data_IF_038895052170
#
_entry.id   IF_038895052170
#
_cell.length_a   1.000
_cell.length_b   1.000
_cell.length_c   1.000
_cell.angle_alpha   90.00
_cell.angle_beta   90.00
_cell.angle_gamma   90.00
#
_symmetry.space_group_name_H-M   'P 1'
#
loop_
_entity.id
_entity.type
_entity.pdbx_description
1 polymer ?
#
# COMPACT_ATOMS: atom_id res chain seq x y z
N UNK A 1 44.87 30.85 -11.86
CA UNK A 1 43.98 31.21 -10.58
C UNK A 1 42.90 31.85 -11.30
N UNK A 2 42.80 31.94 -12.36
CA UNK A 2 41.45 33.19 -13.16
C UNK A 2 40.30 32.41 -13.48
N UNK A 3 40.46 31.39 -14.28
CA UNK A 3 39.59 30.41 -14.56
C UNK A 3 38.88 29.95 -13.38
N UNK A 4 39.27 29.69 -12.46
CA UNK A 4 38.35 29.07 -11.26
C UNK A 4 37.19 29.60 -10.49
N UNK A 5 38.06 30.98 -10.52
CA UNK A 5 37.21 32.46 -10.36
C UNK A 5 35.68 32.29 -11.04
N UNK A 6 35.96 32.47 -12.53
CA UNK A 6 34.97 32.76 -13.00
C UNK A 6 33.97 31.50 -12.95
N UNK A 7 34.27 30.28 -12.89
CA UNK A 7 33.43 29.04 -12.42
C UNK A 7 32.81 29.42 -11.16
N UNK A 8 33.48 29.42 -10.54
CA UNK A 8 32.46 30.14 -9.40
C UNK A 8 31.64 31.07 -8.58
N UNK A 9 32.04 32.40 -10.21
CA UNK A 9 30.80 33.04 -10.15
C UNK A 9 30.03 32.85 -10.49
N UNK A 10 30.11 31.86 -11.76
CA UNK A 10 28.67 31.58 -12.50
C UNK A 10 28.06 30.42 -11.73
N UNK A 11 28.42 29.66 -11.16
CA UNK A 11 27.68 29.10 -10.36
C UNK A 11 26.88 29.78 -8.78
N UNK A 12 27.62 30.59 -8.43
CA UNK A 12 26.86 31.70 -7.03
C UNK A 12 25.49 32.15 -8.15
N UNK A 13 25.48 32.67 -9.11
CA UNK A 13 23.85 33.24 -9.68
C UNK A 13 23.08 32.13 -10.23
N UNK A 14 23.97 30.70 -10.33
CA UNK A 14 22.55 29.77 -10.73
C UNK A 14 21.82 29.13 -9.17
N UNK A 15 22.85 29.08 -7.87
CA UNK A 15 22.07 29.05 -6.70
C UNK A 15 21.04 30.08 -6.20
N UNK A 16 21.67 31.34 -6.71
CA UNK A 16 20.49 32.65 -6.04
C UNK A 16 19.54 32.71 -6.78
N UNK A 17 18.94 31.89 -7.59
CA UNK A 17 17.19 31.72 -8.20
C UNK A 17 16.67 30.65 -7.30
N UNK A 18 17.05 30.49 -6.07
CA UNK A 18 16.13 29.44 -5.22
C UNK A 18 15.41 30.67 -4.11
N UNK A 19 16.03 31.48 -4.23
CA UNK A 19 15.08 32.69 -2.43
C UNK A 19 13.82 33.42 -3.41
N UNK A 20 13.75 33.70 -4.51
CA UNK A 20 12.82 34.01 -4.89
C UNK A 20 11.46 33.35 -4.78
N UNK A 21 11.28 32.51 -5.22
CA UNK A 21 10.65 31.17 -5.42
C UNK A 21 9.45 30.89 -3.88
N UNK A 22 10.09 31.44 -2.25
CA UNK A 22 9.91 30.69 -1.20
C UNK A 22 8.82 32.33 -1.04
N UNK A 23 8.49 33.31 -1.80
CA UNK A 23 7.41 34.02 -1.36
C UNK A 23 6.12 34.59 -1.35
N UNK A 24 5.74 32.49 -1.34
CA UNK A 24 3.99 32.50 -1.29
C UNK A 24 3.53 32.93 -0.06
N UNK A 25 3.30 33.56 0.20
CA UNK A 25 2.39 34.08 1.47
C UNK A 25 0.60 34.00 1.30
N UNK A 26 0.38 32.71 0.73
CA UNK A 26 -1.23 32.19 0.81
C UNK A 26 -1.60 33.18 2.32
N UNK A 27 -2.70 34.14 2.12
CA UNK A 27 -3.27 34.66 3.40
C UNK A 27 -4.06 33.25 4.08
N UNK A 28 -3.19 32.67 5.15
CA UNK A 28 -3.59 32.54 6.14
C UNK A 28 -5.09 32.60 6.37
N UNK A 29 -5.98 32.07 6.82
CA UNK A 29 -7.30 32.35 7.82
C UNK A 29 -7.21 32.87 8.55
N UNK A 30 -7.96 33.92 8.13
CA UNK A 30 -7.93 35.43 9.14
C UNK A 30 -8.66 35.22 10.94
N UNK A 31 -9.20 33.35 10.88
CA UNK A 31 -9.80 33.33 12.05
C UNK A 31 -9.42 31.56 12.21
N UNK A 32 -7.74 31.71 12.43
CA UNK A 32 -7.36 30.51 12.76
C UNK A 32 -8.04 29.78 14.08
N UNK A 33 -9.56 28.84 13.46
CA UNK A 33 -9.76 28.26 14.95
C UNK A 33 -8.43 27.72 15.36
N UNK A 34 -7.97 28.10 16.84
CA UNK A 34 -6.79 26.93 17.31
C UNK A 34 -7.48 25.29 18.13
N UNK A 35 -8.55 24.92 17.13
CA UNK A 35 -8.50 23.73 17.13
C UNK A 35 -7.55 23.18 16.63
N UNK A 36 -6.53 22.79 17.24
CA UNK A 36 -5.34 21.46 17.14
C UNK A 36 -6.12 20.61 16.93
N UNK A 37 -6.52 19.89 15.73
CA UNK A 37 -6.61 19.12 14.69
C UNK A 37 -5.95 17.99 15.71
N UNK A 38 -6.70 17.06 16.31
CA UNK A 38 -5.61 16.26 17.03
C UNK A 38 -5.84 15.32 16.27
N UNK A 39 -4.87 15.37 14.71
CA UNK A 39 -4.30 14.38 13.74
C UNK A 39 -3.25 13.50 14.68
N UNK A 40 -3.33 13.17 15.68
CA UNK A 40 -2.44 11.90 16.32
C UNK A 40 -3.94 11.01 17.07
N UNK A 41 -4.50 10.69 16.20
CA UNK A 41 -5.34 9.17 16.17
C UNK A 41 -4.72 8.05 14.98
N UNK A 42 -3.68 7.43 15.69
CA UNK A 42 -3.40 6.40 14.69
C UNK A 42 -4.91 5.60 14.26
N UNK A 43 -4.91 5.24 13.50
CA UNK A 43 -6.93 5.14 12.24
C UNK A 43 -6.77 4.05 12.57
N UNK A 44 -8.09 2.59 13.08
CA UNK A 44 -7.81 1.57 13.00
C UNK A 44 -8.93 0.99 11.89
N UNK A 45 -8.66 0.33 10.73
CA UNK A 45 -9.51 -0.24 9.73
C UNK A 45 -9.47 -1.90 10.41
N UNK A 46 -10.84 -2.07 10.64
CA UNK A 46 -10.91 -3.07 10.75
C UNK A 46 -11.59 -4.22 9.42
N UNK A 47 -11.29 -5.32 9.06
CA UNK A 47 -11.40 -5.88 7.77
C UNK A 47 -12.36 -6.89 8.68
N UNK A 48 -13.43 -7.69 8.14
CA UNK A 48 -13.72 -8.86 7.97
C UNK A 48 -13.25 -9.77 6.67
N UNK A 49 -11.95 -10.66 6.66
CA UNK A 49 -11.73 -11.41 5.34
C UNK A 49 -12.49 -12.56 5.42
N UNK A 50 -12.89 -12.75 4.22
CA UNK A 50 -13.94 -14.11 3.98
C UNK A 50 -13.60 -14.30 2.50
N UNK A 51 -13.15 -15.91 2.41
CA UNK A 51 -13.06 -16.64 1.28
C UNK A 51 -14.00 -17.43 0.69
N UNK A 52 -14.40 -17.01 -0.23
CA UNK A 52 -15.57 -17.62 -1.54
C UNK A 52 -15.22 -17.87 -2.72
N UNK A 53 -15.93 -19.06 -2.88
CA UNK A 53 -15.56 -20.24 -4.13
C UNK A 53 -16.91 -19.69 -4.70
N UNK A 54 -16.87 -19.52 -5.81
CA UNK A 54 -17.91 -19.51 -6.88
C UNK A 54 -18.50 -20.36 -7.93
N UNK A 55 -19.85 -20.40 -8.42
CA UNK A 55 -20.04 -21.52 -9.02
C UNK A 55 -19.47 -21.78 -10.20
N UNK A 56 -18.31 -23.16 -10.68
CA UNK A 56 -17.86 -23.76 -11.31
C UNK A 56 -17.66 -23.59 -12.95
N UNK A 57 -16.67 -22.17 -13.19
CA UNK A 57 -16.99 -21.99 -14.82
C UNK A 57 -16.58 -23.22 -15.68
N UNK A 58 -16.73 -22.34 -17.02
CA UNK A 58 -16.21 -23.73 -18.10
C UNK A 58 -15.65 -23.35 -19.14
N UNK A 59 -15.46 -21.64 -18.81
CA UNK A 59 -15.21 -21.13 -20.10
C UNK A 59 -13.22 -21.61 -19.93
N UNK A 60 -12.98 -22.00 -21.12
CA UNK A 60 -11.28 -22.11 -21.63
C UNK A 60 -10.82 -20.86 -21.55
N UNK A 61 -11.09 -19.41 -21.62
CA UNK A 61 -10.43 -18.56 -21.94
C UNK A 61 -10.23 -18.21 -20.04
N UNK A 62 -10.37 -19.10 -19.07
CA UNK A 62 -9.95 -18.49 -17.58
C UNK A 62 -9.06 -19.15 -17.22
N UNK A 63 -8.35 -19.10 -16.23
CA UNK A 63 -7.32 -19.54 -15.95
C UNK A 63 -7.91 -20.67 -14.95
N UNK A 64 -8.86 -20.62 -14.19
CA UNK A 64 -9.15 -21.39 -12.82
C UNK A 64 -10.65 -21.40 -12.85
N UNK A 65 -11.40 -22.15 -12.48
CA UNK A 65 -13.06 -22.66 -12.59
C UNK A 65 -13.62 -21.48 -11.38
N UNK A 66 -13.29 -20.70 -10.84
CA UNK A 66 -13.84 -19.92 -9.91
C UNK A 66 -14.07 -20.53 -8.07
N UNK A 67 -13.20 -22.11 -8.07
CA UNK A 67 -13.04 -22.64 -6.71
C UNK A 67 -11.34 -22.23 -6.54
N UNK A 68 -10.79 -22.15 -5.16
CA UNK A 68 -9.55 -21.99 -4.86
C UNK A 68 -9.03 -23.30 -5.42
N UNK A 69 -7.62 -23.31 -5.58
CA UNK A 69 -6.75 -24.41 -5.88
C UNK A 69 -6.54 -24.75 -7.66
N UNK A 70 -7.67 -23.84 -8.22
CA UNK A 70 -8.02 -24.89 -9.61
C UNK A 70 -7.26 -23.89 -10.83
N UNK A 71 -6.31 -23.39 -10.24
CA UNK A 71 -5.29 -22.47 -11.53
C UNK A 71 -4.45 -23.09 -11.66
N UNK A 72 -3.78 -24.48 -11.14
CA UNK A 72 -3.06 -25.44 -11.37
C UNK A 72 -3.48 -26.63 -11.83
N UNK A 73 -2.96 -27.86 -12.70
CA UNK A 73 -3.05 -28.85 -13.26
C UNK A 73 -2.64 -29.72 -12.34
N UNK A 74 -2.10 -29.13 -11.09
CA UNK A 74 -1.35 -29.98 -10.10
C UNK A 74 -0.66 -29.52 -9.12
N UNK A 75 -0.43 -29.90 -7.98
CA UNK A 75 0.51 -29.52 -7.11
C UNK A 75 2.38 -29.76 -7.46
N UNK A 76 2.43 -28.41 -7.79
CA UNK A 76 4.03 -28.11 -8.22
C UNK A 76 5.14 -27.75 -7.09
N UNK A 77 4.73 -27.63 -5.71
CA UNK A 77 5.49 -27.44 -4.36
C UNK A 77 6.04 -25.93 -4.76
N UNK A 78 7.51 -26.28 -4.19
CA UNK A 78 8.15 -24.62 -3.88
C UNK A 78 8.81 -24.56 -5.22
N UNK A 79 8.47 -24.80 -6.34
CA UNK A 79 9.35 -24.79 -7.46
C UNK A 79 8.40 -23.52 -8.08
N UNK A 80 7.33 -22.98 -7.87
CA UNK A 80 6.67 -21.93 -8.40
C UNK A 80 6.74 -20.70 -7.66
N UNK A 81 6.52 -19.41 -8.07
CA UNK A 81 5.49 -18.57 -7.50
C UNK A 81 4.52 -18.63 -6.82
N UNK A 82 3.66 -18.77 -5.85
CA UNK A 82 2.56 -18.64 -5.10
C UNK A 82 1.93 -19.88 -5.41
N UNK A 83 2.62 -21.28 -4.65
CA UNK A 83 2.32 -22.35 -4.52
C UNK A 83 0.52 -22.98 -3.99
N UNK A 84 0.31 -24.19 -4.19
CA UNK A 84 -0.90 -24.35 -3.47
C UNK A 84 -0.23 -24.71 -2.22
N UNK A 85 -1.25 -25.01 -0.84
CA UNK A 85 -2.78 -24.86 -1.19
C UNK A 85 -3.25 -23.40 -0.88
N UNK A 86 -3.58 -22.88 -1.54
CA UNK A 86 -4.74 -21.47 -1.27
C UNK A 86 -5.62 -21.54 -0.07
N UNK A 87 -5.41 -22.07 0.74
CA UNK A 87 -5.98 -22.20 2.09
C UNK A 87 -6.23 -21.08 2.91
N UNK A 88 -6.85 -21.15 4.06
CA UNK A 88 -7.31 -20.13 5.05
C UNK A 88 -5.89 -19.55 5.65
N UNK A 89 -4.72 -20.46 5.46
CA UNK A 89 -3.45 -20.00 6.26
C UNK A 89 -3.12 -18.84 5.06
N UNK A 90 -3.04 -19.19 4.07
CA UNK A 90 -2.47 -19.02 2.54
C UNK A 90 -3.25 -17.86 2.57
N UNK A 91 -3.84 -17.06 2.44
CA UNK A 91 -5.10 -16.43 2.91
C UNK A 91 -4.92 -15.22 4.11
N UNK A 92 -5.01 -16.05 5.28
CA UNK A 92 -4.40 -15.22 6.00
C UNK A 92 -3.03 -14.50 6.36
N UNK A 93 -1.71 -15.10 5.46
CA UNK A 93 -0.64 -14.48 5.10
C UNK A 93 -0.66 -13.11 4.67
N UNK A 94 -1.86 -13.30 3.36
CA UNK A 94 -1.69 -12.34 2.52
C UNK A 94 -2.54 -10.86 3.10
N UNK A 95 -3.23 -11.10 4.64
CA UNK A 95 -4.13 -10.04 5.21
C UNK A 95 -3.31 -9.90 6.00
N UNK A 96 -2.14 -10.57 6.62
CA UNK A 96 -1.02 -9.97 7.33
C UNK A 96 -0.11 -8.94 6.61
N UNK A 97 0.35 -9.48 5.58
CA UNK A 97 1.12 -8.81 4.68
C UNK A 97 0.47 -7.24 4.52
N UNK A 98 -0.39 -7.36 4.39
CA UNK A 98 -1.18 -5.43 3.61
C UNK A 98 -1.70 -5.75 5.67
N UNK A 99 -1.45 -6.03 6.42
CA UNK A 99 -1.16 -4.94 7.65
C UNK A 99 -0.01 -4.52 8.19
N UNK A 100 0.88 -5.31 8.03
CA UNK A 100 2.29 -5.14 7.58
C UNK A 100 2.71 -3.89 7.21
N UNK A 101 2.61 -4.02 5.93
CA UNK A 101 2.64 -2.95 4.95
C UNK A 101 2.36 -1.53 5.18
N UNK A 102 0.79 -1.39 5.73
CA UNK A 102 -0.17 -0.61 6.42
C UNK A 102 0.82 -0.01 7.46
N UNK A 103 0.83 -0.58 8.49
CA UNK A 103 1.36 -0.42 9.68
C UNK A 103 3.12 0.44 8.88
N UNK A 104 3.81 0.14 8.71
CA UNK A 104 5.18 0.21 8.35
C UNK A 104 5.16 1.25 7.56
N UNK A 105 4.23 1.59 5.88
CA UNK A 105 4.46 3.28 5.34
C UNK A 105 3.30 4.25 5.79
N UNK A 106 2.61 3.89 6.87
CA UNK A 106 1.92 5.12 7.60
C UNK A 106 2.67 5.42 8.56
N UNK A 107 3.78 4.40 9.18
CA UNK A 107 4.66 5.12 10.36
C UNK A 107 3.58 5.19 11.57
N UNK A 108 2.98 3.96 11.78
CA UNK A 108 2.42 3.18 12.83
C UNK A 108 0.82 4.37 12.62
N UNK A 109 0.17 5.16 11.75
CA UNK A 109 -0.96 6.18 11.95
C UNK A 109 -1.75 5.22 11.00
N UNK A 110 -1.82 4.33 10.35
CA UNK A 110 -2.36 3.54 9.45
C UNK A 110 -2.49 2.09 10.05
N UNK A 111 -3.34 1.94 11.12
CA UNK A 111 -3.06 0.38 11.67
C UNK A 111 -4.96 -0.81 11.20
N UNK A 112 -4.22 -2.13 10.97
CA UNK A 112 -5.27 -2.92 10.07
C UNK A 112 -6.04 -3.93 11.38
N UNK A 113 -6.88 -4.46 11.75
CA UNK A 113 -6.88 -5.11 12.62
C UNK A 113 -8.18 -6.15 11.96
N UNK A 114 -7.80 -7.91 11.65
CA UNK A 114 -8.94 -7.87 10.69
C UNK A 114 -8.93 -9.69 11.84
N UNK A 115 -9.89 -10.28 11.33
CA UNK A 115 -10.17 -11.55 11.33
C UNK A 115 -10.86 -11.96 10.00
N UNK A 116 -10.60 -13.45 9.93
CA UNK A 116 -11.06 -14.08 8.68
C UNK A 116 -11.82 -15.37 9.08
N UNK A 117 -12.62 -15.53 8.56
CA UNK A 117 -13.59 -16.49 8.64
C UNK A 117 -13.04 -17.72 8.20
N UNK A 118 -13.33 -18.81 9.04
CA UNK A 118 -12.25 -20.28 9.03
C UNK A 118 -13.29 -21.01 8.14
N UNK A 119 -14.24 -20.84 7.22
CA UNK A 119 -15.04 -21.18 6.18
C UNK A 119 -15.38 -20.74 5.47
N UNK A 120 -15.17 -21.76 4.17
CA UNK A 120 -14.73 -21.15 2.65
C UNK A 120 -16.40 -20.87 2.43
N UNK A 121 -17.05 -20.20 1.64
CA UNK A 121 -18.17 -19.84 1.11
C UNK A 121 -18.44 -20.44 -0.26
N UNK A 122 -19.51 -20.85 -0.61
CA UNK A 122 -19.43 -21.53 -1.94
C UNK A 122 -21.32 -20.25 -1.98
N UNK A 123 -21.03 -20.00 -3.10
CA UNK A 123 -22.27 -18.99 -4.03
C UNK A 123 -22.85 -19.90 -5.33
#
# INVERSE_FOLDING_TARGET
>A
MKFLKEYFFAFLVFSLGSLSAQTFIGKINPFPQLAALNRSSSDTIKILAVMVEFQKDTDNNTAGDGTFNSIYEKDYGDKIIDPLPHDVSYFANHVEFAKNYFSKVSNGKANVVYQILPQVITV
#
